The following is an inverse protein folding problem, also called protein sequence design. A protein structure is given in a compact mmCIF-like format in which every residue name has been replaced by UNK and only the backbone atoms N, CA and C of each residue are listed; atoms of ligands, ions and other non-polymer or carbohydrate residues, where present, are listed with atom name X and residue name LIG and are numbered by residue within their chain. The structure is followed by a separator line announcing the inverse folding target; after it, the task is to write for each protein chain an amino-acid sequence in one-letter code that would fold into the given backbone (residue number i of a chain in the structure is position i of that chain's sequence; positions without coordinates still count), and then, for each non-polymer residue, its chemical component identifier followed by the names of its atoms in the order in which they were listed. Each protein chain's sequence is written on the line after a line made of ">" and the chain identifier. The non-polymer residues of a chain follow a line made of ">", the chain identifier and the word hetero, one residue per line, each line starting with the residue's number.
data_IF_486266883615
#
_entry.id   IF_486266883615
#
_cell.length_a   1.000
_cell.length_b   1.000
_cell.length_c   1.000
_cell.angle_alpha   90.00
_cell.angle_beta   90.00
_cell.angle_gamma   90.00
#
_symmetry.space_group_name_H-M   'P 1'
#
loop_
_entity.id
_entity.type
_entity.pdbx_description
1 polymer ?
#
# COMPACT_ATOMS: atom_id res chain seq x y z
N UNK A 1 -14.20 -14.55 -9.42
CA UNK A 1 -12.76 -14.80 -10.11
C UNK A 1 -11.83 -14.05 -9.17
N UNK A 2 -11.20 -14.05 -8.17
CA UNK A 2 -9.84 -13.76 -7.10
C UNK A 2 -8.79 -13.28 -8.36
N UNK A 3 -8.53 -11.96 -8.31
CA UNK A 3 -7.48 -11.53 -9.02
C UNK A 3 -5.99 -12.01 -8.84
N UNK A 4 -5.43 -12.80 -10.05
CA UNK A 4 -4.28 -13.48 -9.57
C UNK A 4 -2.98 -12.84 -9.49
N UNK A 5 -3.09 -11.52 -9.70
CA UNK A 5 -1.78 -10.55 -9.13
C UNK A 5 -1.75 -10.57 -7.81
N UNK A 6 -3.47 -10.78 -7.21
CA UNK A 6 -3.11 -10.25 -5.77
C UNK A 6 -3.33 -11.86 -5.00
N UNK A 7 -3.45 -12.47 -5.63
CA UNK A 7 -3.34 -14.09 -5.40
C UNK A 7 -1.50 -14.61 -5.21
N UNK A 8 -0.92 -13.80 -5.67
CA UNK A 8 0.90 -13.93 -6.19
C UNK A 8 1.05 -13.23 -4.60
N UNK A 9 0.73 -12.21 -4.28
CA UNK A 9 1.17 -11.60 -3.06
C UNK A 9 1.56 -12.53 -1.71
N UNK A 10 0.68 -13.25 -1.90
CA UNK A 10 0.14 -14.31 -0.52
C UNK A 10 2.08 -15.08 -0.88
N UNK A 11 2.72 -15.67 -2.02
CA UNK A 11 3.97 -15.95 -2.39
C UNK A 11 5.23 -15.47 -1.88
N UNK A 12 5.18 -14.14 -1.24
CA UNK A 12 6.35 -13.28 -1.07
C UNK A 12 7.01 -13.95 0.42
N UNK A 13 8.09 -14.25 0.13
CA UNK A 13 8.75 -14.38 2.13
C UNK A 13 8.08 -13.83 3.07
N UNK A 14 8.12 -14.30 3.66
CA UNK A 14 7.17 -13.93 5.56
C UNK A 14 6.36 -12.71 5.09
N UNK A 15 5.59 -12.75 4.11
CA UNK A 15 4.35 -12.49 3.96
C UNK A 15 3.52 -12.94 5.00
N UNK A 16 2.60 -12.06 5.69
CA UNK A 16 1.69 -11.95 7.02
C UNK A 16 0.19 -12.12 6.41
N UNK A 17 0.10 -11.04 5.40
CA UNK A 17 -1.30 -10.40 5.12
C UNK A 17 -1.13 -9.37 4.04
N UNK A 18 -2.07 -8.99 3.01
CA UNK A 18 -2.25 -8.38 2.17
C UNK A 18 -3.66 -8.10 1.95
N UNK A 19 -3.31 -6.82 1.30
CA UNK A 19 -5.02 -5.94 0.69
C UNK A 19 -4.92 -4.76 -0.57
N UNK A 20 -5.83 -4.85 -1.47
CA UNK A 20 -5.86 -4.22 -2.21
C UNK A 20 -6.71 -3.00 -1.73
N UNK A 21 -6.72 -1.33 -2.16
CA UNK A 21 -7.59 -0.75 -1.65
C UNK A 21 -7.98 0.57 -3.21
N UNK A 22 -9.30 1.22 -2.91
CA UNK A 22 -8.73 1.92 -4.45
C UNK A 22 -8.49 3.24 -3.78
N UNK A 23 -7.48 3.68 -5.05
CA UNK A 23 -6.55 4.74 -5.19
C UNK A 23 -7.46 6.20 -5.01
N UNK A 24 -8.55 6.10 -4.96
CA UNK A 24 -9.74 7.38 -4.72
C UNK A 24 -10.08 7.28 -3.88
N UNK A 25 -10.71 6.29 -2.81
CA UNK A 25 -11.27 6.68 -2.00
C UNK A 25 -10.93 5.97 -0.86
N UNK A 26 -9.86 5.07 -0.86
CA UNK A 26 -9.45 4.43 0.60
C UNK A 26 -9.96 3.25 1.33
N UNK A 27 -11.18 2.51 0.36
CA UNK A 27 -11.74 1.17 0.39
C UNK A 27 -10.95 0.14 0.60
N UNK A 28 -11.00 -0.54 0.87
CA UNK A 28 -10.01 -1.85 0.62
C UNK A 28 -11.02 -2.80 0.17
N UNK A 29 -10.76 -2.93 -1.21
CA UNK A 29 -11.67 -4.30 -2.14
C UNK A 29 -11.25 -5.41 -2.19
N UNK A 30 -10.11 -5.76 -1.48
CA UNK A 30 -9.82 -6.81 -1.33
C UNK A 30 -8.74 -7.71 -0.25
N UNK A 31 -9.09 -8.48 0.64
CA UNK A 31 -8.05 -8.81 1.89
C UNK A 31 -7.94 -10.49 1.88
N UNK A 32 -6.37 -10.62 2.37
CA UNK A 32 -6.36 -11.87 2.95
C UNK A 32 -6.42 -12.07 4.67
N UNK A 33 -6.80 -10.72 5.10
CA UNK A 33 -7.29 -10.73 6.72
C UNK A 33 -8.06 -9.87 6.97
N UNK A 34 -8.74 -9.95 8.33
CA UNK A 34 -10.11 -9.50 8.80
C UNK A 34 -9.00 -7.78 9.40
N UNK A 35 -8.70 -6.97 8.26
CA UNK A 35 -7.90 -5.62 8.59
C UNK A 35 -9.21 -4.89 8.91
N UNK A 36 -8.69 -4.01 9.55
CA UNK A 36 -9.84 -3.17 10.44
C UNK A 36 -10.05 -1.93 8.86
N UNK A 37 -11.03 -1.31 8.38
CA UNK A 37 -11.83 -0.69 7.75
C UNK A 37 -10.52 0.74 7.40
N UNK A 38 -10.00 1.34 9.15
CA UNK A 38 -9.39 2.04 8.87
C UNK A 38 -7.89 2.59 8.13
N UNK A 39 -7.37 0.93 7.79
CA UNK A 39 -5.82 0.66 7.46
C UNK A 39 -6.06 0.69 5.90
N UNK A 40 -6.93 1.02 5.16
CA UNK A 40 -7.11 0.69 3.71
C UNK A 40 -6.50 2.27 3.61
N UNK A 41 -7.52 3.32 4.41
CA UNK A 41 -7.92 4.36 4.55
C UNK A 41 -6.09 5.28 4.52
N UNK A 42 -5.35 4.70 5.86
CA UNK A 42 -4.10 5.04 5.95
C UNK A 42 -3.30 4.76 4.81
N UNK A 43 -3.51 3.69 4.40
CA UNK A 43 -2.10 3.27 2.90
C UNK A 43 -2.94 4.26 2.32
N UNK A 44 -3.93 4.80 1.71
CA UNK A 44 -4.72 5.56 0.67
C UNK A 44 -3.75 6.96 0.97
N UNK A 45 -3.35 7.38 2.27
CA UNK A 45 -3.23 8.47 3.05
C UNK A 45 -1.67 8.89 2.57
N UNK A 46 -1.13 7.82 3.05
CA UNK A 46 0.10 7.69 2.57
C UNK A 46 0.68 7.88 1.80
N UNK A 47 -0.06 7.05 0.37
CA UNK A 47 0.11 6.92 -1.31
C UNK A 47 0.22 8.38 -1.82
N UNK A 48 -1.11 9.15 -1.44
CA UNK A 48 -1.19 10.39 -1.31
C UNK A 48 -0.59 11.50 -1.08
N UNK A 49 -0.27 11.22 0.06
CA UNK A 49 1.00 12.44 0.77
C UNK A 49 2.13 12.22 0.03
N UNK A 50 2.71 11.02 -0.52
CA UNK A 50 3.84 10.54 -0.89
C UNK A 50 3.77 11.16 -2.51
N UNK A 51 2.58 10.85 -2.93
CA UNK A 51 2.41 11.52 -4.59
C UNK A 51 2.47 12.89 -4.72
N UNK A 52 2.17 13.75 -3.57
CA UNK A 52 2.14 15.18 -3.26
C UNK A 52 3.86 15.44 -3.32
N UNK A 53 4.86 14.85 -2.52
CA UNK A 53 5.92 15.28 -2.40
C UNK A 53 6.76 15.01 -3.71
N UNK A 54 6.38 13.62 -4.34
CA UNK A 54 6.64 13.60 -6.59
C UNK A 54 6.59 14.50 -6.67
N UNK A 55 5.27 15.71 -6.62
CA UNK A 55 4.74 17.26 -7.58
C UNK A 55 6.00 18.20 -7.17
N UNK A 56 6.86 18.14 -6.03
CA UNK A 56 7.48 18.84 -5.69
C UNK A 56 9.23 18.46 -5.96
N UNK A 57 9.27 17.02 -6.59
CA UNK A 57 10.84 16.98 -6.53
C UNK A 57 10.85 17.30 -8.26
N UNK A 58 12.20 17.52 -8.71
CA UNK A 58 12.64 17.79 -10.38
C UNK A 58 11.96 16.93 -11.11
N UNK A 59 11.34 17.30 -12.17
CA UNK A 59 10.66 16.21 -13.00
C UNK A 59 11.62 14.90 -13.61
N UNK A 60 12.63 14.66 -13.19
CA UNK A 60 13.69 13.80 -13.88
C UNK A 60 13.28 12.93 -12.31
N UNK A 61 12.81 13.15 -11.19
CA UNK A 61 13.03 12.35 -10.06
C UNK A 61 11.43 11.61 -9.98
N UNK A 62 10.12 12.38 -10.38
CA UNK A 62 8.58 11.95 -10.12
C UNK A 62 8.27 11.03 -10.07
N UNK A 63 8.86 10.38 -11.41
CA UNK A 63 8.72 8.93 -11.69
C UNK A 63 9.50 8.09 -10.96
N UNK A 64 10.07 8.22 -9.98
CA UNK A 64 10.93 7.48 -9.02
C UNK A 64 10.15 6.82 -7.74
N UNK A 65 8.92 7.49 -7.27
CA UNK A 65 8.34 6.48 -6.54
C UNK A 65 7.83 5.59 -6.73
N UNK A 66 8.43 4.23 -6.72
CA UNK A 66 8.11 2.72 -7.07
C UNK A 66 7.56 2.07 -6.21
N UNK A 67 7.87 2.41 -4.31
CA UNK A 67 7.16 1.54 -3.12
C UNK A 67 7.68 2.37 -2.08
N UNK A 68 6.51 2.83 -0.95
CA UNK A 68 6.66 3.18 0.24
C UNK A 68 6.57 1.82 1.17
N UNK A 69 7.87 2.00 1.95
CA UNK A 69 8.27 0.75 3.06
C UNK A 69 8.13 1.70 4.73
N UNK A 70 7.22 1.34 5.43
CA UNK A 70 6.81 1.48 6.75
C UNK A 70 7.72 0.39 7.76
N UNK A 71 8.37 0.76 8.65
CA UNK A 71 9.17 -0.08 9.18
C UNK A 71 8.19 0.37 10.47
N UNK A 72 7.87 -0.64 11.21
CA UNK A 72 7.65 -1.05 13.05
C UNK A 72 8.67 -1.65 13.55
N UNK A 73 8.71 -1.62 14.62
CA UNK A 73 10.00 -2.11 15.78
C UNK A 73 8.71 -2.32 16.69
N UNK A 74 9.02 -3.55 17.23
CA UNK A 74 8.33 -4.13 18.47
C UNK A 74 9.46 -3.49 19.65
N UNK A 75 9.20 -2.35 20.38
CA UNK A 75 9.78 -2.31 21.83
C UNK A 75 9.66 -3.56 22.62
N UNK A 76 10.73 -4.67 22.69
CA UNK A 76 10.77 -5.35 23.77
C UNK A 76 11.08 -4.77 25.42
#
# INVERSE_FOLDING_TARGET
>A
MSDPNFEALANIPAHISSFSASASEGNTLQSTSNFRPETGLAAYQLLSDASLLGKYTPEIQQDKLKRITGKYYVNN
#
